data_IF_654025066570
#
_entry.id   IF_654025066570
#
_cell.length_a   1.000
_cell.length_b   1.000
_cell.length_c   1.000
_cell.angle_alpha   90.00
_cell.angle_beta   90.00
_cell.angle_gamma   90.00
#
_symmetry.space_group_name_H-M   'P 1'
#
loop_
_entity.id
_entity.type
_entity.pdbx_description
1 polymer ?
#
# COMPACT_ATOMS: atom_id res chain seq x y z
N UNK A 1 -6.51 25.64 -7.84
CA UNK A 1 -5.72 24.39 -8.16
C UNK A 1 -4.73 23.81 -6.98
N UNK A 2 -3.61 24.65 -6.99
CA UNK A 2 -2.99 24.11 -5.40
C UNK A 2 -3.04 23.47 -4.66
N UNK A 3 -4.53 23.73 -3.75
CA UNK A 3 -4.77 23.28 -2.48
C UNK A 3 -5.56 21.64 -2.89
N UNK A 4 -5.72 21.60 -3.75
CA UNK A 4 -6.34 20.20 -4.90
C UNK A 4 -4.92 19.40 -5.24
N UNK A 5 -3.96 20.02 -5.59
CA UNK A 5 -2.59 19.41 -5.54
C UNK A 5 -2.22 18.37 -4.68
N UNK A 6 -2.15 19.57 -3.59
CA UNK A 6 -1.44 19.24 -2.15
C UNK A 6 -2.48 17.72 -1.15
N UNK A 7 -4.11 18.36 -1.06
CA UNK A 7 -4.42 17.19 -0.63
C UNK A 7 -4.87 15.65 -0.96
N UNK A 8 -4.52 15.78 -2.71
CA UNK A 8 -4.35 14.72 -3.89
C UNK A 8 -3.06 14.10 -3.39
N UNK A 9 -1.85 14.76 -3.49
CA UNK A 9 -0.54 14.34 -2.81
C UNK A 9 -0.41 13.89 -1.49
N UNK A 10 -1.03 14.92 -0.58
CA UNK A 10 -1.74 14.21 0.68
C UNK A 10 -1.86 12.51 0.86
N UNK A 11 -3.09 12.80 0.61
CA UNK A 11 -4.37 11.06 0.06
C UNK A 11 -3.39 10.30 -0.14
N UNK A 12 -2.71 10.53 -1.75
CA UNK A 12 -1.91 9.23 -2.07
C UNK A 12 -0.58 9.08 -0.92
N UNK A 13 0.61 9.56 -0.51
CA UNK A 13 1.18 9.74 0.18
C UNK A 13 0.64 8.45 1.58
N UNK A 14 -0.37 8.89 2.34
CA UNK A 14 -0.62 8.11 2.75
C UNK A 14 -1.96 6.82 2.81
N UNK A 15 -2.40 6.82 1.76
CA UNK A 15 -2.47 5.18 1.14
C UNK A 15 -1.24 4.62 0.99
N UNK A 16 -0.66 5.06 0.38
CA UNK A 16 1.33 4.39 0.16
C UNK A 16 2.00 3.71 1.00
N UNK A 17 2.04 5.26 2.33
CA UNK A 17 2.56 4.11 3.78
C UNK A 17 1.67 3.44 4.47
N UNK A 18 0.22 3.13 4.94
CA UNK A 18 -0.49 2.63 5.21
C UNK A 18 -0.77 0.93 4.61
N UNK A 19 -0.53 1.13 3.47
CA UNK A 19 -0.61 -0.21 2.47
C UNK A 19 0.94 -0.96 2.74
N UNK A 20 2.13 -0.03 3.13
CA UNK A 20 3.41 -0.30 3.31
C UNK A 20 3.43 -1.17 4.47
N UNK A 21 2.84 -0.55 5.54
CA UNK A 21 2.90 -0.97 6.59
C UNK A 21 2.24 -2.45 6.98
N UNK A 22 0.88 -2.02 6.45
CA UNK A 22 0.08 -3.67 6.58
C UNK A 22 0.81 -4.92 5.57
N UNK A 23 1.54 -4.34 4.61
CA UNK A 23 2.44 -5.16 3.84
C UNK A 23 3.57 -5.81 5.09
N UNK A 24 3.84 -5.24 5.50
CA UNK A 24 5.01 -5.57 6.48
C UNK A 24 4.54 -6.35 7.56
N UNK A 25 3.56 -5.82 8.11
CA UNK A 25 2.69 -6.62 8.99
C UNK A 25 2.62 -8.18 9.12
N UNK A 26 1.59 -7.71 7.60
CA UNK A 26 1.28 -9.29 6.90
C UNK A 26 2.69 -10.38 6.92
N UNK A 27 3.85 -9.70 6.60
CA UNK A 27 4.82 -10.52 5.92
C UNK A 27 5.39 -11.21 7.54
N UNK A 28 5.12 -10.65 8.60
CA UNK A 28 5.80 -11.26 9.93
C UNK A 28 4.73 -12.21 11.03
N UNK A 29 3.97 -12.72 9.90
CA UNK A 29 3.36 -13.99 10.01
C UNK A 29 2.78 -14.46 8.91
N UNK A 30 3.15 -15.69 8.19
CA UNK A 30 2.58 -16.36 7.23
C UNK A 30 1.65 -16.84 7.13
N UNK A 31 1.05 -17.31 8.07
CA UNK A 31 -0.54 -17.75 8.30
C UNK A 31 -1.58 -17.51 9.41
N UNK A 32 -1.25 -15.46 8.77
CA UNK A 32 -2.61 -14.79 9.68
C UNK A 32 -3.67 -14.90 9.27
N UNK A 33 -3.77 -15.66 8.23
CA UNK A 33 -5.06 -15.82 7.55
C UNK A 33 -5.89 -16.46 8.40
N UNK A 34 -5.49 -18.18 8.44
CA UNK A 34 -5.61 -18.99 8.95
C UNK A 34 -5.65 -18.76 10.46
N UNK A 35 -5.21 -18.45 11.13
CA UNK A 35 -4.98 -17.65 12.87
C UNK A 35 -6.10 -16.84 12.85
N UNK A 36 -6.93 -16.04 12.03
CA UNK A 36 -7.46 -15.20 12.59
C UNK A 36 -8.90 -15.96 12.22
N UNK A 37 -9.22 -16.85 11.28
CA UNK A 37 -10.26 -17.35 10.12
C UNK A 37 -10.67 -18.43 10.97
N UNK A 38 -9.58 -19.48 10.87
CA UNK A 38 -10.19 -20.78 11.06
C UNK A 38 -9.39 -21.44 9.75
N UNK A 39 -9.88 -20.53 8.81
CA UNK A 39 -9.94 -21.11 7.37
C UNK A 39 -8.38 -21.74 6.95
N UNK A 40 -8.21 -22.76 6.13
CA UNK A 40 -6.75 -23.27 5.20
C UNK A 40 -7.27 -23.35 4.05
N UNK A 41 -6.67 -21.81 3.15
CA UNK A 41 -7.11 -21.43 1.55
C UNK A 41 -6.19 -22.09 1.05
N UNK A 42 -4.79 -22.83 1.91
CA UNK A 42 -3.88 -23.06 0.85
C UNK A 42 -2.64 -24.33 1.32
N UNK A 43 -3.60 -25.07 2.42
CA UNK A 43 -3.27 -26.27 2.97
C UNK A 43 -2.11 -26.09 3.86
N UNK A 44 -1.80 -24.61 4.13
CA UNK A 44 -0.94 -24.60 5.32
C UNK A 44 0.53 -23.80 4.40
N UNK A 45 0.61 -23.84 3.28
CA UNK A 45 1.17 -23.32 2.01
C UNK A 45 1.70 -21.92 2.31
N UNK A 46 0.78 -21.23 3.03
CA UNK A 46 1.24 -19.48 2.50
C UNK A 46 1.23 -18.44 1.52
N UNK A 47 0.64 -18.99 0.11
CA UNK A 47 0.85 -18.75 -1.06
C UNK A 47 -0.54 -17.80 -1.18
N UNK A 48 -1.47 -17.70 -0.12
CA UNK A 48 -2.53 -17.18 0.08
C UNK A 48 -2.28 -15.35 0.81
N UNK A 49 -1.58 -15.68 1.96
CA UNK A 49 -0.78 -14.63 2.61
C UNK A 49 0.22 -13.94 1.57
N UNK A 50 1.12 -14.86 0.66
CA UNK A 50 2.04 -13.80 -0.32
C UNK A 50 1.18 -13.51 -1.24
N UNK A 51 0.16 -14.11 -1.59
CA UNK A 51 -0.79 -12.67 -2.79
C UNK A 51 -1.02 -11.85 -2.24
N UNK A 52 -1.37 -11.28 -0.80
CA UNK A 52 -1.67 -10.47 -0.20
C UNK A 52 -0.81 -9.08 0.13
N UNK A 53 0.16 -10.09 0.54
CA UNK A 53 1.92 -8.88 0.66
C UNK A 53 1.80 -8.46 -0.45
N UNK A 54 2.10 -9.12 -1.46
CA UNK A 54 2.58 -8.70 -3.35
C UNK A 54 1.24 -7.62 -3.58
N UNK A 55 -0.16 -7.99 -3.43
CA UNK A 55 -1.17 -6.74 -3.61
C UNK A 55 -0.68 -5.66 -2.95
N UNK A 56 -0.84 -5.27 -1.34
CA UNK A 56 -0.45 -4.56 -0.64
C UNK A 56 0.87 -3.90 -1.12
N UNK A 57 2.02 -4.02 -1.48
CA UNK A 57 2.99 -4.00 -1.52
C UNK A 57 3.01 -3.11 -2.60
N UNK A 58 2.19 -3.64 -3.92
CA UNK A 58 1.91 -3.23 -5.52
C UNK A 58 1.13 -2.03 -5.66
N UNK A 59 0.33 -1.73 -4.16
CA UNK A 59 -0.53 -0.70 -3.88
C UNK A 59 0.17 0.33 -3.60
N UNK A 60 1.36 -0.15 -1.96
CA UNK A 60 2.24 0.63 -1.89
C UNK A 60 2.97 2.04 -2.96
N UNK A 61 3.53 0.79 -3.79
CA UNK A 61 4.42 1.35 -5.24
C UNK A 61 3.57 2.51 -5.71
N UNK A 62 2.43 1.83 -6.04
CA UNK A 62 1.40 2.82 -7.01
C UNK A 62 1.41 3.94 -6.65
N UNK A 63 0.93 3.91 -5.28
CA UNK A 63 0.28 5.30 -4.64
C UNK A 63 1.31 5.86 -3.78
N UNK A 64 2.96 6.03 -3.89
CA UNK A 64 4.07 6.59 -3.75
C UNK A 64 4.32 7.03 -5.06
N UNK A 65 4.39 6.75 -6.11
CA UNK A 65 4.27 7.09 -7.85
C UNK A 65 3.88 7.99 -7.45
N UNK A 66 2.26 7.99 -8.05
CA UNK A 66 1.37 8.59 -7.90
C UNK A 66 1.52 10.29 -6.90
N UNK A 67 1.75 9.74 -5.66
CA UNK A 67 2.41 11.31 -4.28
C UNK A 67 3.68 11.70 -5.49
N UNK A 68 4.90 10.87 -5.76
CA UNK A 68 6.36 11.51 -6.28
C UNK A 68 5.41 12.60 -7.90
N UNK A 69 4.44 11.95 -8.45
CA UNK A 69 4.60 12.84 -9.97
C UNK A 69 3.46 13.91 -9.39
N UNK A 70 2.14 13.96 -8.16
CA UNK A 70 1.37 14.84 -8.05
C UNK A 70 2.89 15.95 -7.44
N UNK A 71 3.33 15.74 -6.65
CA UNK A 71 4.35 16.63 -5.94
C UNK A 71 5.38 17.09 -6.92
N UNK A 72 5.54 16.43 -8.02
CA UNK A 72 6.03 17.20 -9.17
C UNK A 72 5.64 18.27 -9.61
N UNK A 73 4.33 17.73 -10.26
CA UNK A 73 3.48 18.81 -10.45
C UNK A 73 3.25 20.01 -9.60
N UNK A 74 3.07 19.85 -8.85
CA UNK A 74 2.92 21.10 -7.37
C UNK A 74 4.06 22.00 -7.71
N UNK A 75 4.77 21.24 -7.80
CA UNK A 75 6.45 21.95 -7.50
C UNK A 75 6.43 23.15 -9.13
N UNK A 76 6.17 22.45 -10.29
CA UNK A 76 6.04 23.31 -11.51
C UNK A 76 5.30 24.50 -11.53
N UNK A 77 3.37 24.42 -10.90
CA UNK A 77 2.82 24.92 -10.56
C UNK A 77 3.67 26.16 -9.35
N UNK A 78 4.81 26.05 -8.66
CA UNK A 78 4.93 26.98 -7.90
C UNK A 78 5.31 28.02 -8.49
N UNK A 79 6.61 27.90 -9.88
CA UNK A 79 7.55 28.55 -10.34
C UNK A 79 6.95 29.34 -11.59
#
# INVERSE_FOLDING_TARGET
MRRRLTIRMSVEGVIALIAAIVAIVTLIQPQWIERLTGLDPDEGSGTAEWLVVAALALIAVVFAVLAAVTGARLRSARD
#
